data_IF_982753768957
#
_entry.id   IF_982753768957
#
_cell.length_a   1.000
_cell.length_b   1.000
_cell.length_c   1.000
_cell.angle_alpha   90.00
_cell.angle_beta   90.00
_cell.angle_gamma   90.00
#
_symmetry.space_group_name_H-M   'P 1'
#
loop_
_entity.id
_entity.type
_entity.pdbx_description
1 polymer ?
#
# COMPACT_ATOMS: atom_id res chain seq x y z
N UNK A 1 -3.16 5.38 10.43
CA UNK A 1 -2.13 5.21 9.35
C UNK A 1 -0.88 4.97 9.90
N UNK A 2 -0.13 3.85 9.53
CA UNK A 2 1.44 3.27 9.34
C UNK A 2 1.94 4.17 8.04
N UNK A 3 2.98 4.98 8.09
CA UNK A 3 3.75 6.09 7.46
C UNK A 3 5.42 5.73 7.39
N UNK A 4 6.01 5.79 6.66
CA UNK A 4 7.20 5.31 6.59
C UNK A 4 8.15 6.56 6.69
N UNK A 5 9.54 6.33 7.90
CA UNK A 5 9.90 6.78 8.86
C UNK A 5 10.29 8.47 8.06
N UNK A 6 10.52 8.48 6.66
CA UNK A 6 11.32 9.96 6.30
C UNK A 6 10.38 10.63 5.70
N UNK A 7 9.09 10.21 5.64
CA UNK A 7 7.68 11.21 5.62
C UNK A 7 7.52 11.62 6.44
N UNK A 8 7.63 12.51 7.95
CA UNK A 8 8.04 12.85 8.99
C UNK A 8 8.96 13.66 9.44
N UNK A 9 10.13 13.64 8.51
CA UNK A 9 11.09 14.44 8.13
C UNK A 9 10.88 15.86 7.32
N UNK A 10 9.61 15.42 6.33
CA UNK A 10 9.50 16.36 5.28
C UNK A 10 8.31 17.43 5.85
N UNK A 11 8.77 18.67 6.21
CA UNK A 11 8.41 20.12 7.33
C UNK A 11 6.36 20.08 6.55
N UNK A 12 6.30 19.94 5.34
CA UNK A 12 4.59 20.07 4.73
C UNK A 12 3.94 19.24 5.33
N UNK A 13 4.60 17.59 5.06
CA UNK A 13 3.92 16.70 5.25
C UNK A 13 3.11 16.32 7.04
N UNK A 14 4.33 17.00 7.44
CA UNK A 14 4.60 16.63 8.93
C UNK A 14 3.22 16.94 9.49
N UNK A 15 3.05 18.25 9.56
CA UNK A 15 1.44 18.98 10.23
C UNK A 15 0.05 17.54 9.53
N UNK A 16 0.41 17.79 8.35
CA UNK A 16 -0.74 16.53 7.88
C UNK A 16 -0.97 14.84 8.64
N UNK A 17 0.50 14.33 8.92
CA UNK A 17 0.48 13.19 9.34
C UNK A 17 0.02 12.80 11.16
N UNK A 18 0.62 14.14 11.42
CA UNK A 18 0.46 14.34 13.32
C UNK A 18 -1.24 14.54 12.86
N UNK A 19 -1.97 15.35 12.26
CA UNK A 19 -3.56 15.51 12.56
C UNK A 19 -4.11 14.68 12.11
N UNK A 20 -3.46 13.41 10.84
CA UNK A 20 -4.13 12.30 10.79
C UNK A 20 -4.17 10.68 11.60
N UNK A 21 -3.20 11.52 12.98
CA UNK A 21 -2.69 10.09 13.95
C UNK A 21 -1.80 9.58 13.21
N UNK A 22 -1.18 9.57 12.39
CA UNK A 22 -0.36 8.52 11.79
C UNK A 22 1.06 8.18 12.62
N UNK A 23 1.26 6.85 12.50
CA UNK A 23 2.63 6.54 13.42
C UNK A 23 3.31 5.87 12.42
N UNK A 24 4.56 6.16 12.88
CA UNK A 24 5.62 5.51 11.91
C UNK A 24 5.96 4.23 12.03
N UNK A 25 6.60 4.22 11.08
CA UNK A 25 6.50 2.13 10.55
C UNK A 25 7.52 1.29 11.22
N UNK A 26 8.05 2.36 12.13
CA UNK A 26 8.67 1.37 13.20
C UNK A 26 7.58 0.28 13.99
N UNK A 27 8.82 -0.93 14.12
CA UNK A 27 7.34 -2.20 14.94
C UNK A 27 7.31 -2.01 16.26
N UNK A 28 8.27 -1.01 17.06
CA UNK A 28 7.85 -0.72 18.50
C UNK A 28 6.49 -0.37 18.30
N UNK A 29 6.18 0.57 17.44
CA UNK A 29 5.33 1.77 17.07
C UNK A 29 3.88 1.02 16.90
N UNK A 30 4.41 0.36 15.94
CA UNK A 30 3.12 -1.09 15.15
C UNK A 30 2.66 -1.75 16.09
N UNK A 31 3.44 -2.51 17.24
CA UNK A 31 3.40 -3.29 17.95
C UNK A 31 2.39 -2.75 19.37
N UNK A 32 3.06 -1.31 20.03
CA UNK A 32 2.56 -0.26 20.40
C UNK A 32 1.23 -0.28 20.67
N UNK A 33 0.66 0.38 19.40
CA UNK A 33 -0.73 0.26 19.06
C UNK A 33 -1.68 -0.58 18.87
N UNK A 34 -0.96 -2.08 18.50
CA UNK A 34 -1.88 -3.27 18.65
C UNK A 34 -2.07 -3.59 20.10
N UNK A 35 -0.95 -3.62 20.93
CA UNK A 35 -1.37 -3.77 22.09
C UNK A 35 -2.66 -2.85 22.90
N UNK A 36 -3.06 -1.94 22.57
CA UNK A 36 -3.58 -0.23 22.85
C UNK A 36 -5.06 -0.77 22.11
N UNK A 37 -5.13 -2.38 21.34
CA UNK A 37 -6.19 -2.40 20.72
C UNK A 37 -6.59 -1.48 19.48
N UNK A 38 -5.65 -0.59 18.91
CA UNK A 38 -5.90 0.47 17.93
C UNK A 38 -6.00 -0.34 16.60
N UNK A 39 -6.93 0.12 15.70
CA UNK A 39 -7.00 -0.29 14.16
C UNK A 39 -6.17 0.34 13.30
N UNK A 40 -5.20 -0.26 12.64
CA UNK A 40 -4.20 0.31 11.91
C UNK A 40 -4.40 -0.12 10.38
N UNK A 41 -4.03 1.14 9.50
CA UNK A 41 -4.13 0.83 7.98
C UNK A 41 -2.95 1.10 7.76
N UNK A 42 -2.06 0.13 6.86
CA UNK A 42 -0.67 -0.19 6.78
C UNK A 42 -0.59 -0.32 5.07
N UNK A 43 -0.02 0.07 4.42
CA UNK A 43 0.17 0.08 2.75
C UNK A 43 1.79 -0.73 3.02
N UNK A 44 1.73 -2.32 2.49
CA UNK A 44 2.43 -2.97 2.59
C UNK A 44 3.49 -3.11 1.06
N UNK A 45 2.96 -2.57 0.14
CA UNK A 45 3.76 -2.17 -1.36
C UNK A 45 4.96 -1.23 -1.15
N UNK A 46 4.36 -0.16 -0.37
CA UNK A 46 5.33 0.78 -0.65
C UNK A 46 5.75 1.66 -1.71
N UNK A 47 6.43 2.62 -1.68
CA UNK A 47 6.61 3.53 -2.37
C UNK A 47 7.42 3.18 -4.21
N UNK A 48 8.20 1.64 -3.92
CA UNK A 48 8.23 0.73 -4.88
C UNK A 48 7.18 0.52 -6.08
N UNK A 49 5.76 0.33 -5.73
CA UNK A 49 4.72 0.46 -6.74
C UNK A 49 4.61 1.51 -7.24
N UNK A 50 4.85 2.84 -7.30
CA UNK A 50 4.79 3.74 -7.69
C UNK A 50 5.69 3.86 -8.98
N UNK A 51 6.75 3.32 -9.28
CA UNK A 51 7.77 2.69 -10.31
C UNK A 51 7.75 1.40 -11.28
N UNK A 52 6.50 0.97 -10.85
CA UNK A 52 5.96 -0.19 -11.90
C UNK A 52 4.63 0.18 -12.43
N UNK A 53 3.95 1.59 -12.35
CA UNK A 53 3.03 1.26 -12.88
C UNK A 53 2.73 1.48 -14.29
N UNK A 54 2.11 0.69 -15.61
CA UNK A 54 2.13 1.28 -16.54
C UNK A 54 0.38 0.99 -16.87
N UNK A 55 0.39 0.94 -18.49
CA UNK A 55 -1.19 1.23 -18.63
C UNK A 55 -1.90 -0.05 -19.16
N UNK A 56 -0.81 -1.37 -18.44
CA UNK A 56 -1.79 -2.52 -19.28
C UNK A 56 -1.54 -3.32 -17.73
N UNK A 57 -0.78 -3.49 -16.65
CA UNK A 57 -1.25 -3.93 -15.52
C UNK A 57 -1.02 -3.03 -13.87
N UNK A 58 -1.36 -3.92 -13.50
CA UNK A 58 -1.34 -2.90 -11.86
C UNK A 58 -0.60 -3.70 -11.23
N UNK A 59 0.99 -3.42 -10.42
CA UNK A 59 1.51 -3.59 -9.75
C UNK A 59 1.78 -3.70 -8.04
N UNK A 60 1.61 -4.73 -7.49
CA UNK A 60 2.06 -4.84 -5.82
C UNK A 60 3.05 -5.42 -4.99
N UNK A 61 3.80 -4.74 -5.06
CA UNK A 61 4.97 -5.00 -4.38
C UNK A 61 4.66 -6.06 -2.60
N UNK A 62 3.87 -7.02 -2.39
CA UNK A 62 3.60 -7.96 -1.35
C UNK A 62 4.35 -8.96 -1.28
N UNK A 63 5.19 -9.60 -2.23
CA UNK A 63 5.60 -11.14 -2.21
C UNK A 63 6.48 -11.16 -1.26
N UNK A 64 7.36 -10.21 -1.30
CA UNK A 64 8.50 -10.46 -0.10
C UNK A 64 7.93 -10.15 1.49
N UNK A 65 6.68 -8.78 1.50
CA UNK A 65 6.39 -8.15 2.52
C UNK A 65 5.62 -9.19 3.50
N UNK A 66 6.26 -10.15 4.32
CA UNK A 66 5.37 -10.76 5.41
C UNK A 66 5.54 -9.99 6.75
N UNK A 67 6.19 -9.37 7.19
CA UNK A 67 6.52 -8.37 8.56
C UNK A 67 5.15 -8.45 9.13
N UNK A 68 4.04 -7.34 8.06
CA UNK A 68 2.87 -7.10 9.02
C UNK A 68 2.28 -7.97 9.13
N UNK A 69 2.16 -8.99 8.77
CA UNK A 69 1.39 -10.74 8.85
C UNK A 69 1.88 -11.01 9.97
N UNK A 70 3.72 -10.95 9.96
CA UNK A 70 4.14 -11.78 11.81
C UNK A 70 3.82 -10.85 12.63
N UNK A 71 3.63 -9.35 12.77
CA UNK A 71 2.90 -8.21 13.42
C UNK A 71 1.74 -8.68 13.82
N UNK A 72 1.11 -9.11 13.25
CA UNK A 72 -0.84 -8.59 13.31
C UNK A 72 -1.00 -10.28 13.75
N UNK A 73 -0.33 -10.98 13.93
CA UNK A 73 -0.33 -12.50 14.55
C UNK A 73 0.46 -12.87 16.00
N UNK A 74 1.27 -12.04 15.75
CA UNK A 74 1.71 -11.23 17.32
C UNK A 74 0.97 -10.49 18.11
N UNK A 75 0.09 -9.87 17.34
CA UNK A 75 -0.71 -8.80 17.90
C UNK A 75 -1.92 -9.39 18.78
N UNK A 76 -2.05 -10.56 17.74
CA UNK A 76 -3.58 -11.21 18.18
C UNK A 76 -4.50 -10.35 16.89
N UNK A 77 -4.16 -9.44 16.05
CA UNK A 77 -4.98 -8.55 15.38
C UNK A 77 -5.56 -9.25 14.17
N UNK A 78 -6.95 -9.11 13.77
CA UNK A 78 -7.01 -9.55 12.49
C UNK A 78 -6.59 -8.53 10.92
N UNK A 79 -6.91 -9.20 9.47
CA UNK A 79 -6.38 -8.68 8.73
C UNK A 79 -7.66 -8.46 8.00
N UNK A 80 -7.76 -7.22 7.66
CA UNK A 80 -8.98 -6.71 6.29
C UNK A 80 -8.05 -6.44 5.73
N UNK A 81 -7.94 -7.13 4.36
CA UNK A 81 -7.63 -6.79 3.10
C UNK A 81 -8.26 -6.02 2.30
N UNK A 82 -7.54 -4.68 1.84
CA UNK A 82 -8.60 -3.80 0.77
C UNK A 82 -8.13 -3.65 -0.17
N UNK A 83 -8.36 -3.72 -1.59
CA UNK A 83 -7.79 -3.45 -2.57
C UNK A 83 -8.35 -2.24 -3.14
N UNK A 84 -7.95 -0.62 -3.80
CA UNK A 84 -8.04 0.63 -4.41
C UNK A 84 -7.99 0.68 -5.57
N UNK A 85 -9.63 0.41 -6.34
CA UNK A 85 -9.32 1.19 -7.81
C UNK A 85 -9.24 2.29 -8.12
N UNK A 86 -8.46 2.73 -8.99
CA UNK A 86 -7.78 4.20 -9.38
C UNK A 86 -6.96 4.80 -8.77
N UNK A 87 -6.39 4.15 -7.52
CA UNK A 87 -4.96 4.50 -6.86
C UNK A 87 -3.96 4.87 -7.45
N UNK A 88 -3.70 4.75 -8.49
CA UNK A 88 -2.45 4.41 -9.41
C UNK A 88 -2.18 5.54 -10.65
N UNK A 89 -3.67 6.04 -10.75
CA UNK A 89 -4.16 7.36 -11.95
C UNK A 89 -4.79 8.66 -11.31
N UNK A 90 -4.53 8.71 -9.70
CA UNK A 90 -5.09 10.18 -8.71
C UNK A 90 -3.69 10.61 -9.07
N UNK A 91 -2.38 10.29 -8.99
CA UNK A 91 -1.53 10.78 -9.53
C UNK A 91 -0.79 10.87 -11.04
N UNK A 92 -0.04 11.63 -11.58
CA UNK A 92 0.55 11.15 -12.89
C UNK A 92 2.85 11.12 -12.14
N UNK A 93 3.09 10.61 -13.05
CA UNK A 93 4.33 10.33 -12.71
C UNK A 93 5.26 11.24 -14.24
N UNK A 94 5.48 12.03 -13.74
CA UNK A 94 6.97 12.89 -15.14
C UNK A 94 7.61 12.13 -15.63
N UNK A 95 7.27 12.00 -17.64
CA UNK A 95 8.32 10.80 -18.10
C UNK A 95 9.57 10.22 -17.83
N UNK A 96 10.23 11.88 -18.06
CA UNK A 96 11.64 11.76 -17.70
C UNK A 96 12.15 10.94 -16.32
N UNK A 97 11.11 11.09 -15.18
CA UNK A 97 11.62 10.38 -14.24
C UNK A 97 11.14 8.50 -14.45
N UNK A 98 10.80 8.18 -15.12
CA UNK A 98 11.09 7.02 -15.80
C UNK A 98 12.50 6.35 -16.19
N UNK A 99 13.42 7.48 -16.61
CA UNK A 99 14.76 7.40 -16.88
C UNK A 99 15.27 7.17 -15.93
N UNK A 100 14.93 7.99 -14.49
CA UNK A 100 15.78 8.10 -13.17
C UNK A 100 15.74 7.12 -11.96
N UNK A 101 14.74 5.94 -13.20
CA UNK A 101 14.68 5.08 -11.71
C UNK A 101 16.01 4.22 -10.70
N UNK A 102 17.28 4.71 -11.60
CA UNK A 102 18.60 4.26 -11.23
C UNK A 102 19.00 5.36 -10.14
N UNK A 103 18.41 6.33 -10.23
CA UNK A 103 19.11 7.54 -9.47
C UNK A 103 18.20 7.61 -8.26
N UNK A 104 17.29 7.42 -8.36
CA UNK A 104 16.08 7.57 -6.94
C UNK A 104 16.55 6.05 -6.26
N UNK A 105 16.44 4.81 -7.18
CA UNK A 105 17.14 3.46 -6.13
C UNK A 105 18.52 3.83 -5.56
N UNK A 106 19.21 4.80 -5.81
CA UNK A 106 20.44 4.68 -5.30
C UNK A 106 20.85 5.43 -3.82
N UNK A 107 19.63 7.00 -4.16
CA UNK A 107 19.61 7.94 -3.06
C UNK A 107 18.74 7.42 -2.11
N UNK A 108 17.83 6.27 -2.14
CA UNK A 108 16.67 6.53 -0.97
C UNK A 108 15.98 7.39 -1.15
N UNK A 109 15.60 8.30 -1.69
CA UNK A 109 14.76 9.38 -1.55
C UNK A 109 13.49 8.73 -2.41
N UNK A 110 12.53 9.12 -1.86
CA UNK A 110 11.29 8.53 -2.32
C UNK A 110 10.69 10.08 -2.81
N UNK A 111 10.94 10.78 -3.29
CA UNK A 111 10.89 12.10 -4.49
C UNK A 111 10.28 11.89 -5.30
N UNK A 112 9.32 10.50 -5.65
CA UNK A 112 9.07 10.86 -7.01
C UNK A 112 8.17 12.09 -7.18
N UNK A 113 8.84 12.95 -8.71
CA UNK A 113 7.67 14.15 -8.78
C UNK A 113 6.78 13.67 -9.81
N UNK A 114 5.63 13.64 -8.58
CA UNK A 114 4.16 13.53 -9.01
C UNK A 114 3.64 14.50 -9.58
N UNK A 115 2.83 14.98 -10.81
CA UNK A 115 1.86 16.12 -10.80
C UNK A 115 0.06 15.36 -10.86
N UNK A 116 -0.60 16.31 -10.33
CA UNK A 116 -1.41 16.00 -10.47
C UNK A 116 -2.86 16.85 -11.46
N UNK A 117 -3.56 17.72 -10.94
CA UNK A 117 -4.22 18.37 -12.43
C UNK A 117 -3.29 19.73 -12.44
N UNK A 118 -3.69 20.14 -13.80
CA UNK A 118 -2.83 21.16 -14.48
C UNK A 118 -1.37 21.23 -14.21
N UNK A 119 -0.83 19.92 -14.36
CA UNK A 119 0.41 19.40 -14.08
C UNK A 119 1.54 20.22 -13.29
N UNK A 120 1.05 20.47 -12.33
CA UNK A 120 1.54 21.29 -11.05
C UNK A 120 2.43 20.10 -10.02
N UNK A 121 3.33 20.01 -9.66
CA UNK A 121 4.20 19.00 -8.71
C UNK A 121 3.20 19.42 -6.97
N UNK A 122 2.76 18.05 -6.97
CA UNK A 122 2.29 17.69 -5.51
C UNK A 122 1.22 18.58 -4.98
N UNK A 123 0.50 19.00 -6.23
CA UNK A 123 -0.88 20.10 -5.54
C UNK A 123 -2.11 19.45 -5.20
N UNK A 124 -2.61 19.26 -6.47
CA UNK A 124 -4.46 18.82 -6.64
C UNK A 124 -4.45 17.38 -7.79
N UNK A 125 -5.05 16.56 -6.47
CA UNK A 125 -5.47 14.99 -7.52
C UNK A 125 -6.02 15.44 -8.75
N UNK A 126 -5.43 14.32 -9.36
CA UNK A 126 -6.55 14.12 -10.62
C UNK A 126 -7.95 13.79 -10.04
N UNK A 127 -9.15 14.18 -10.82
CA UNK A 127 -10.69 13.64 -10.62
C UNK A 127 -10.88 12.42 -11.36
N UNK A 128 -10.50 11.21 -10.22
CA UNK A 128 -10.43 10.13 -10.37
C UNK A 128 -11.47 9.23 -9.19
N UNK A 129 -12.72 8.11 -10.05
CA UNK A 129 -12.58 7.38 -9.48
C UNK A 129 -12.32 6.61 -8.51
N UNK A 130 -12.74 6.91 -7.19
CA UNK A 130 -11.72 5.73 -6.24
C UNK A 130 -13.00 4.33 -5.84
N UNK A 131 -12.59 2.97 -6.17
CA UNK A 131 -13.38 2.14 -5.53
C UNK A 131 -12.61 1.13 -4.91
N UNK A 132 -12.74 1.44 -3.28
CA UNK A 132 -13.04 0.76 -2.36
C UNK A 132 -12.97 -0.80 -1.76
N UNK A 133 -12.68 -1.81 -2.39
CA UNK A 133 -13.35 -2.87 -2.44
C UNK A 133 -12.30 -3.32 -1.15
N UNK A 134 -13.29 -4.42 -0.09
CA UNK A 134 -13.03 -4.82 1.23
C UNK A 134 -12.86 -6.59 0.95
N UNK A 135 -12.22 -7.16 1.60
CA UNK A 135 -12.15 -8.94 1.49
C UNK A 135 -12.54 -9.01 2.68
N UNK A 136 -12.70 -10.66 2.95
CA UNK A 136 -13.35 -11.48 3.86
C UNK A 136 -11.58 -11.01 4.87
N UNK A 137 -12.25 -11.07 6.19
CA UNK A 137 -11.41 -10.72 7.08
C UNK A 137 -10.71 -12.13 7.52
N UNK A 138 -8.84 -12.12 7.41
CA UNK A 138 -8.06 -13.37 7.77
C UNK A 138 -8.31 -12.73 9.05
N UNK A 139 -8.49 -13.94 9.91
CA UNK A 139 -8.39 -14.18 11.68
C UNK A 139 -6.49 -14.49 11.87
N UNK A 140 -6.49 -13.87 12.85
CA UNK A 140 -4.74 -14.23 13.28
C UNK A 140 -5.13 -14.27 15.03
N UNK A 141 -4.83 -15.88 15.01
CA UNK A 141 -5.21 -16.13 16.81
C UNK A 141 -3.63 -15.45 16.97
N UNK A 142 -3.74 -14.91 18.43
CA UNK A 142 -2.12 -14.70 19.10
C UNK A 142 -1.57 -15.40 19.34
N UNK A 143 -0.36 -15.34 18.72
CA UNK A 143 1.17 -16.07 18.70
C UNK A 143 2.28 -15.12 18.85
N UNK A 144 2.62 -15.60 19.99
CA UNK A 144 4.30 -14.04 20.05
C UNK A 144 5.35 -14.97 19.25
N UNK A 145 5.13 -16.21 18.96
CA UNK A 145 6.30 -16.82 18.42
C UNK A 145 6.12 -17.70 17.22
N UNK A 146 5.33 -16.73 16.29
CA UNK A 146 4.61 -17.36 14.82
C UNK A 146 5.49 -18.25 14.23
N UNK A 147 5.16 -19.31 13.82
CA UNK A 147 6.21 -20.32 12.76
C UNK A 147 6.38 -19.58 11.16
N UNK A 148 7.30 -19.73 10.44
CA UNK A 148 7.35 -19.43 8.94
C UNK A 148 6.42 -20.07 8.37
N UNK A 149 6.18 -21.01 8.56
CA UNK A 149 4.76 -21.87 8.08
C UNK A 149 3.50 -21.15 8.53
N UNK A 150 3.07 -20.87 9.57
CA UNK A 150 1.90 -19.86 9.88
C UNK A 150 1.98 -18.74 9.68
N UNK A 151 3.03 -17.71 9.34
CA UNK A 151 3.21 -16.74 8.39
C UNK A 151 2.77 -16.65 6.73
N UNK A 152 3.32 -17.79 6.59
CA UNK A 152 3.47 -17.93 4.81
C UNK A 152 2.18 -18.48 5.08
N UNK A 153 1.06 -19.41 5.56
CA UNK A 153 -0.43 -19.62 5.11
C UNK A 153 -0.85 -18.76 4.77
N UNK A 154 -1.21 -17.65 5.95
CA UNK A 154 -1.58 -16.25 6.19
C UNK A 154 -1.19 -15.04 5.04
N UNK A 155 0.14 -15.31 4.22
CA UNK A 155 0.56 -14.23 3.71
C UNK A 155 -0.01 -14.73 2.36
N UNK A 156 -0.06 -16.17 1.85
CA UNK A 156 -0.62 -16.45 0.63
C UNK A 156 -2.57 -16.64 0.59
N UNK A 157 -2.92 -16.54 1.76
CA UNK A 157 -4.18 -16.05 1.94
C UNK A 157 -4.62 -14.65 1.98
N UNK A 158 -3.66 -13.89 2.01
CA UNK A 158 -3.86 -12.47 1.87
C UNK A 158 -3.76 -12.02 0.55
N UNK A 159 -2.96 -13.10 0.03
CA UNK A 159 -2.04 -12.06 -1.79
C UNK A 159 -3.26 -12.90 -2.21
N UNK A 160 -4.00 -14.18 -2.07
CA UNK A 160 -5.20 -14.48 -2.68
C UNK A 160 -6.60 -14.02 -2.90
N UNK A 161 -6.64 -13.40 -1.37
CA UNK A 161 -7.93 -12.66 -1.10
C UNK A 161 -8.01 -10.95 -2.47
N UNK A 162 -7.00 -10.69 -1.98
CA UNK A 162 -6.28 -9.42 -2.86
C UNK A 162 -6.35 -9.64 -4.78
N UNK A 163 -5.92 -10.53 -5.09
CA UNK A 163 -6.30 -11.31 -6.36
C UNK A 163 -7.44 -11.79 -6.61
N UNK A 164 -8.41 -12.05 -5.62
CA UNK A 164 -9.56 -12.22 -5.85
C UNK A 164 -10.65 -10.87 -6.54
N UNK A 165 -10.50 -10.26 -5.23
CA UNK A 165 -10.79 -8.55 -5.37
C UNK A 165 -10.37 -8.37 -6.38
N UNK A 166 -9.36 -7.88 -6.91
CA UNK A 166 -9.00 -7.61 -8.32
C UNK A 166 -10.09 -8.12 -9.43
N UNK A 167 -9.81 -9.48 -9.82
CA UNK A 167 -10.50 -10.20 -10.97
C UNK A 167 -11.76 -9.82 -10.43
N UNK A 168 -12.91 -10.21 -9.85
CA UNK A 168 -14.38 -9.77 -9.74
C UNK A 168 -14.59 -8.08 -9.94
N UNK A 169 -13.69 -7.35 -9.58
CA UNK A 169 -14.10 -6.09 -9.72
C UNK A 169 -13.38 -4.88 -10.75
N UNK A 170 -12.68 -5.87 -11.33
CA UNK A 170 -12.14 -4.89 -12.55
C UNK A 170 -12.78 -4.75 -13.40
N UNK A 171 -13.84 -5.67 -13.61
CA UNK A 171 -14.73 -5.13 -14.60
C UNK A 171 -16.30 -4.30 -14.96
N UNK A 172 -16.03 -3.95 -13.33
CA UNK A 172 -16.96 -2.94 -12.63
C UNK A 172 -16.43 -1.59 -12.34
N UNK A 173 -15.60 -1.27 -12.31
CA UNK A 173 -14.57 -0.34 -11.61
C UNK A 173 -14.51 0.48 -13.45
N UNK A 174 -14.93 1.88 -12.88
CA UNK A 174 -15.55 3.12 -13.96
C UNK A 174 -15.88 2.46 -15.16
N UNK A 175 -17.11 1.59 -15.34
CA UNK A 175 -17.40 1.14 -16.64
C UNK A 175 -16.63 0.25 -17.61
N UNK A 176 -15.83 -0.22 -17.19
CA UNK A 176 -14.77 -1.51 -17.01
C UNK A 176 -13.29 -1.00 -17.32
N UNK A 177 -12.80 0.34 -16.89
CA UNK A 177 -12.03 0.83 -17.76
C UNK A 177 -10.44 -0.28 -17.16
N UNK A 178 -10.31 -0.67 -16.12
CA UNK A 178 -9.55 -1.80 -15.82
C UNK A 178 -9.67 -3.26 -16.82
N UNK A 179 -10.63 -3.48 -17.67
CA UNK A 179 -11.52 -4.47 -17.80
C UNK A 179 -9.86 -5.39 -18.23
N UNK A 180 -9.29 -4.46 -19.31
CA UNK A 180 -7.77 -5.35 -19.88
C UNK A 180 -6.62 -5.23 -19.39
N UNK A 181 -6.64 -4.80 -17.57
CA UNK A 181 -5.68 -4.83 -17.14
C UNK A 181 -5.45 -6.09 -16.15
N UNK A 182 -3.78 -6.71 -15.68
CA UNK A 182 -3.41 -7.49 -15.16
C UNK A 182 -2.82 -7.61 -13.67
N UNK A 183 -3.11 -7.69 -13.07
CA UNK A 183 -2.51 -7.99 -11.35
C UNK A 183 -1.38 -8.58 -11.27
N UNK A 184 0.00 -7.70 -11.28
CA UNK A 184 1.21 -8.69 -10.93
C UNK A 184 1.57 -8.39 -9.40
N UNK A 185 1.51 -9.34 -9.03
CA UNK A 185 2.24 -9.60 -7.52
C UNK A 185 3.97 -9.70 -7.60
N UNK A 186 4.44 -9.12 -7.21
CA UNK A 186 6.35 -8.59 -6.84
C UNK A 186 6.63 -8.56 -5.51
#
# INVERSE_FOLDING_TARGET
AVVANAAFYLFAFRSILIGTKSISAKEDNIVKALKNKENLTILPGGIKELFYADEDNEYINIKSRKKFIKLAIQGGSDILPVYVFGSNDVYNMWPFFKYAKNISRKFRIGIAPFYGRWGLPISVPNRIPLLYVIGERIECKKNTNPTEKEINEKHELYMSTIKRIFYDYKNIYNGGSYKNKELVII
#
